data_IF_123791239284
#
_entry.id   IF_123791239284
#
_cell.length_a   1.000
_cell.length_b   1.000
_cell.length_c   1.000
_cell.angle_alpha   90.00
_cell.angle_beta   90.00
_cell.angle_gamma   90.00
#
_symmetry.space_group_name_H-M   'P 1'
#
loop_
_entity.id
_entity.type
_entity.pdbx_description
1 polymer ?
#
# COMPACT_ATOMS: atom_id res chain seq x y z
N UNK A 1 9.97 13.30 11.18
CA UNK A 1 8.72 12.48 9.97
C UNK A 1 9.86 11.45 9.98
N UNK A 2 8.60 10.29 10.49
CA UNK A 2 8.73 8.85 10.45
C UNK A 2 8.28 8.15 8.85
N UNK A 3 9.42 7.38 8.31
CA UNK A 3 9.52 7.17 6.82
C UNK A 3 9.72 5.54 7.08
N UNK A 4 8.89 5.01 6.47
CA UNK A 4 9.09 3.31 5.72
C UNK A 4 7.92 2.74 4.52
N UNK A 5 9.26 1.85 4.06
CA UNK A 5 8.93 0.80 2.76
C UNK A 5 7.67 0.36 3.31
N UNK A 6 6.57 -0.22 2.50
CA UNK A 6 5.93 -1.01 2.31
C UNK A 6 5.77 -1.31 1.12
N UNK A 7 5.96 -3.15 1.13
CA UNK A 7 5.77 -3.57 -0.47
C UNK A 7 4.22 -4.25 -0.58
N UNK A 8 3.22 -4.35 -1.53
CA UNK A 8 2.48 -5.37 -1.82
C UNK A 8 2.63 -6.24 -2.84
N UNK A 9 2.13 -7.10 -2.78
CA UNK A 9 1.92 -8.50 -3.33
C UNK A 9 1.05 -9.31 -3.40
N UNK A 10 0.63 -9.77 -4.72
CA UNK A 10 -0.25 -10.26 -4.74
C UNK A 10 -1.35 -9.88 -6.25
N UNK A 11 -2.42 -9.92 -6.75
CA UNK A 11 -3.50 -9.24 -7.91
C UNK A 11 -3.68 -8.31 -7.71
N UNK A 12 -2.63 -7.55 -7.76
CA UNK A 12 -2.64 -5.93 -7.28
C UNK A 12 -3.87 -4.80 -8.15
N UNK A 13 -3.57 -5.53 -9.45
CA UNK A 13 -4.52 -4.64 -10.50
C UNK A 13 -6.00 -4.82 -10.85
N UNK A 14 -6.55 -6.11 -10.29
CA UNK A 14 -7.29 -7.11 -10.92
C UNK A 14 -7.96 -7.10 -9.05
N UNK A 15 -7.67 -6.70 -8.11
CA UNK A 15 -8.48 -6.74 -7.18
C UNK A 15 -8.62 -5.23 -6.63
N UNK A 16 -8.39 -4.24 -7.23
CA UNK A 16 -8.35 -2.49 -6.34
C UNK A 16 -8.32 -2.63 -5.74
N UNK A 17 -7.38 -3.30 -5.13
CA UNK A 17 -6.16 -3.03 -3.94
C UNK A 17 -5.37 -1.69 -3.77
N UNK A 18 -4.73 -1.67 -5.10
CA UNK A 18 -4.23 -0.45 -5.25
C UNK A 18 -4.82 1.02 -4.72
N UNK A 19 -5.93 0.96 -5.52
CA UNK A 19 -6.85 2.51 -5.50
C UNK A 19 -7.30 2.37 -3.57
N UNK A 20 -7.80 1.53 -3.65
CA UNK A 20 -8.45 1.22 -1.84
C UNK A 20 -7.35 1.52 -0.51
N UNK A 21 -6.06 0.98 -1.17
CA UNK A 21 -4.17 1.35 -0.31
C UNK A 21 -4.30 3.13 -0.40
N UNK A 22 -4.28 3.23 -1.50
CA UNK A 22 -4.30 4.77 -2.37
C UNK A 22 -5.21 6.07 -1.10
N UNK A 23 -6.25 5.55 -1.18
CA UNK A 23 -7.35 6.16 -0.54
C UNK A 23 -7.48 6.49 0.99
N UNK A 24 -7.28 5.02 1.49
CA UNK A 24 -6.48 5.05 3.17
C UNK A 24 -5.53 5.79 3.52
N UNK A 25 -3.80 5.76 2.86
CA UNK A 25 -3.18 7.08 2.41
C UNK A 25 -3.54 8.13 2.88
N UNK A 26 -4.32 8.75 2.12
CA UNK A 26 -4.80 9.62 1.88
C UNK A 26 -5.90 10.49 3.04
N UNK A 27 -6.69 9.56 3.47
CA UNK A 27 -7.81 9.11 4.79
C UNK A 27 -6.89 9.79 5.76
N UNK A 28 -6.13 9.11 5.70
CA UNK A 28 -4.87 9.42 6.99
C UNK A 28 -4.20 10.53 6.61
N UNK A 29 -4.16 11.32 6.00
CA UNK A 29 -3.34 13.30 5.73
C UNK A 29 -2.20 11.67 5.70
N UNK A 30 -1.43 11.34 5.03
CA UNK A 30 -0.44 10.34 5.13
C UNK A 30 0.61 10.58 3.44
N UNK A 31 1.47 10.95 3.63
CA UNK A 31 1.85 11.36 1.98
C UNK A 31 2.50 9.83 1.49
N UNK A 32 2.20 9.45 0.36
CA UNK A 32 3.42 8.84 -0.44
C UNK A 32 4.15 8.75 -1.58
N UNK A 33 5.08 8.05 -1.71
CA UNK A 33 5.73 7.95 -3.10
C UNK A 33 5.80 6.12 -3.88
N UNK A 34 5.43 6.09 -4.87
CA UNK A 34 5.54 5.18 -5.64
C UNK A 34 7.15 4.97 -5.65
N UNK A 35 7.75 4.06 -5.56
CA UNK A 35 9.28 3.36 -5.86
C UNK A 35 9.43 2.42 -7.01
N UNK A 36 8.27 1.00 -6.64
CA UNK A 36 8.48 0.63 -8.52
C UNK A 36 7.33 -0.04 -7.94
N UNK A 37 6.77 -0.61 -9.34
CA UNK A 37 5.43 -0.89 -9.54
C UNK A 37 6.18 -2.43 -10.51
N UNK A 38 5.45 -3.83 -10.31
CA UNK A 38 6.29 -4.66 -11.26
C UNK A 38 4.84 -5.31 -11.76
N UNK A 39 4.35 -5.08 -12.76
CA UNK A 39 3.14 -5.76 -13.38
C UNK A 39 3.63 -6.97 -13.85
N UNK A 40 3.35 -8.21 -13.13
CA UNK A 40 3.62 -9.70 -14.04
C UNK A 40 2.91 -9.97 -15.07
N UNK A 41 3.63 -10.65 -15.83
CA UNK A 41 2.75 -10.81 -17.24
C UNK A 41 1.84 -12.22 -17.09
N UNK A 42 0.51 -12.18 -17.46
CA UNK A 42 -0.73 -13.12 -17.90
C UNK A 42 -0.84 -13.40 -16.60
N UNK A 43 -0.23 -13.98 -15.50
CA UNK A 43 -0.77 -14.74 -14.16
C UNK A 43 0.16 -14.82 -13.49
N UNK A 44 1.84 -13.76 -13.62
CA UNK A 44 2.67 -13.53 -12.47
C UNK A 44 1.85 -12.43 -11.42
N UNK A 45 2.53 -13.42 -9.79
CA UNK A 45 2.38 -12.18 -9.11
C UNK A 45 2.72 -10.72 -8.82
N UNK A 46 1.87 -9.65 -8.95
CA UNK A 46 2.56 -8.15 -9.06
C UNK A 46 2.82 -8.00 -7.69
N UNK A 47 3.80 -6.64 -8.04
CA UNK A 47 4.62 -6.48 -6.46
C UNK A 47 4.47 -5.05 -6.52
N UNK A 48 4.03 -3.90 -6.12
CA UNK A 48 4.40 -2.71 -5.28
C UNK A 48 4.74 -2.33 -4.33
N UNK A 49 5.74 -0.98 -4.56
CA UNK A 49 7.15 -0.81 -3.54
C UNK A 49 6.29 0.87 -3.44
N UNK A 50 5.87 1.44 -2.32
CA UNK A 50 5.70 2.97 -2.06
C UNK A 50 6.75 3.05 -0.46
N UNK A 51 7.10 4.29 -0.62
CA UNK A 51 7.76 5.27 0.98
C UNK A 51 6.08 5.56 1.04
N UNK A 52 6.19 5.16 2.57
CA UNK A 52 4.98 6.05 3.01
C UNK A 52 5.46 7.41 4.39
N UNK A 53 5.32 8.52 4.09
CA UNK A 53 5.53 9.39 4.77
C UNK A 53 4.59 9.99 6.07
N UNK A 54 5.00 10.11 7.34
CA UNK A 54 3.81 10.39 8.07
C UNK A 54 4.44 10.16 9.57
N UNK A 55 3.33 10.64 10.61
CA UNK A 55 3.59 10.53 12.01
C UNK A 55 3.27 9.15 12.23
N UNK A 56 4.25 8.63 13.08
CA UNK A 56 4.66 7.01 14.01
C UNK A 56 3.52 6.44 14.28
N UNK A 57 2.40 7.32 15.07
CA UNK A 57 1.26 6.72 15.43
C UNK A 57 0.31 6.21 14.12
N UNK A 58 0.42 7.41 12.98
CA UNK A 58 -0.30 6.53 11.83
C UNK A 58 0.29 5.83 11.04
N UNK A 59 1.59 5.40 10.84
CA UNK A 59 2.00 4.26 10.39
C UNK A 59 2.01 2.93 11.12
N UNK A 60 1.28 3.37 12.65
CA UNK A 60 1.19 1.99 13.03
C UNK A 60 -0.82 1.34 13.09
N UNK A 61 -1.39 2.50 12.55
CA UNK A 61 -2.93 2.57 12.21
C UNK A 61 -2.94 1.45 10.92
N UNK A 62 -2.14 2.81 10.05
CA UNK A 62 -2.25 2.20 8.46
C UNK A 62 -2.22 0.31 7.83
N UNK A 63 -0.72 0.02 9.11
CA UNK A 63 -0.92 -1.52 8.87
C UNK A 63 -1.62 -2.54 9.57
N UNK A 64 -2.36 -1.90 10.33
CA UNK A 64 -3.62 -3.09 11.12
C UNK A 64 -5.14 -2.90 9.64
N UNK A 65 -5.04 -1.53 9.04
CA UNK A 65 -5.83 -1.33 8.24
C UNK A 65 -6.04 -2.24 6.88
N UNK A 66 -4.65 -1.87 6.87
CA UNK A 66 -4.27 -2.81 5.53
C UNK A 66 -4.44 -4.49 5.83
N UNK A 67 -4.23 -4.97 6.82
CA UNK A 67 -4.26 -6.61 6.90
C UNK A 67 -5.83 -6.76 6.90
N UNK A 68 -6.72 -5.60 7.58
CA UNK A 68 -8.11 -5.84 7.53
C UNK A 68 -8.75 -5.81 5.79
N UNK A 69 -8.08 -4.83 5.39
CA UNK A 69 -9.03 -5.03 3.55
C UNK A 69 -8.81 -6.27 3.33
N UNK A 70 -7.25 -6.54 3.32
CA UNK A 70 -6.85 -8.06 2.70
C UNK A 70 -7.36 -9.43 2.97
N UNK A 71 -8.33 -9.71 3.98
CA UNK A 71 -8.61 -10.55 4.49
C UNK A 71 -9.77 -11.01 4.81
N UNK A 72 -10.70 -9.57 3.60
CA UNK A 72 -12.03 -9.16 3.37
C UNK A 72 -12.15 -9.85 1.91
#
# INVERSE_FOLDING_TARGET
MAQTVVQISGHIIDSLILPKVLDLIISLRAEFEILDIQIGHRFELQRLLFHLLGQRAMLSDFRKDIVQQIRT
#
